data_IF_612807452108
#
_entry.id   IF_612807452108
#
_cell.length_a   1.000
_cell.length_b   1.000
_cell.length_c   1.000
_cell.angle_alpha   90.00
_cell.angle_beta   90.00
_cell.angle_gamma   90.00
#
_symmetry.space_group_name_H-M   'P 1'
#
loop_
_entity.id
_entity.type
_entity.pdbx_description
1 polymer ?
#
# COMPACT_ATOMS: atom_id res chain seq x y z
N UNK A 1 11.55 -6.49 6.83
CA UNK A 1 11.58 -5.26 7.21
C UNK A 1 12.61 -4.27 6.77
N UNK A 2 13.77 -4.58 6.89
CA UNK A 2 15.04 -3.41 6.77
C UNK A 2 14.63 -3.17 5.06
N UNK A 3 14.81 -4.32 4.15
CA UNK A 3 14.06 -3.89 2.82
C UNK A 3 13.29 -3.09 2.70
N UNK A 4 11.62 -3.13 3.35
CA UNK A 4 10.67 -2.62 2.91
C UNK A 4 11.04 -0.46 3.28
N UNK A 5 12.15 -0.90 4.36
CA UNK A 5 12.55 0.82 4.96
C UNK A 5 13.54 1.04 3.99
N UNK A 6 14.12 0.12 3.27
CA UNK A 6 14.74 0.48 2.08
C UNK A 6 14.40 1.27 0.68
N UNK A 7 13.51 0.13 0.52
CA UNK A 7 12.61 0.45 -1.04
C UNK A 7 11.82 2.10 -0.67
N UNK A 8 10.63 2.09 1.00
CA UNK A 8 10.43 3.30 1.27
C UNK A 8 11.04 4.32 1.03
N UNK A 9 12.37 4.74 1.74
CA UNK A 9 13.66 5.49 1.52
C UNK A 9 13.89 5.80 0.23
N UNK A 10 13.80 4.91 -0.71
CA UNK A 10 13.94 5.41 -2.10
C UNK A 10 12.85 5.58 -2.64
N UNK A 11 11.59 5.51 -2.54
CA UNK A 11 10.53 5.83 -2.67
C UNK A 11 10.29 7.46 -2.72
N UNK A 12 10.34 7.88 -1.56
CA UNK A 12 10.86 8.91 -0.82
C UNK A 12 11.68 9.79 -2.05
N UNK A 13 12.79 9.40 -2.08
CA UNK A 13 13.90 10.20 -2.76
C UNK A 13 13.34 10.53 -3.99
N UNK A 14 12.72 9.57 -4.45
CA UNK A 14 11.99 9.65 -6.26
C UNK A 14 10.90 10.93 -5.87
N UNK A 15 10.09 10.68 -5.24
CA UNK A 15 9.08 11.63 -4.80
C UNK A 15 9.54 13.06 -4.61
N UNK A 16 10.59 13.23 -3.67
CA UNK A 16 11.32 14.70 -3.83
C UNK A 16 11.70 15.54 -4.69
N UNK A 17 12.11 14.49 -6.01
CA UNK A 17 11.98 15.00 -7.25
C UNK A 17 11.54 14.96 -8.30
N UNK A 18 9.86 15.02 -7.39
CA UNK A 18 8.39 15.64 -8.60
C UNK A 18 7.95 16.97 -8.01
N UNK A 19 7.46 18.02 -9.11
CA UNK A 19 6.83 18.71 -8.82
C UNK A 19 5.66 18.39 -7.69
N UNK A 20 5.31 19.16 -6.27
CA UNK A 20 4.51 19.29 -5.76
C UNK A 20 2.99 18.54 -6.29
N UNK A 21 2.23 18.90 -7.34
CA UNK A 21 1.17 18.39 -7.74
C UNK A 21 1.41 16.74 -8.27
N UNK A 22 2.25 16.23 -8.49
CA UNK A 22 2.67 14.87 -8.85
C UNK A 22 2.78 14.01 -7.48
N UNK A 23 3.66 14.71 -6.71
CA UNK A 23 3.33 13.66 -5.36
C UNK A 23 2.89 12.81 -4.65
N UNK A 24 1.14 13.34 -4.62
CA UNK A 24 0.19 12.68 -4.10
C UNK A 24 -0.02 11.41 -5.56
N UNK A 25 -0.75 11.61 -6.46
CA UNK A 25 -0.53 11.29 -7.92
C UNK A 25 0.18 9.82 -7.95
N UNK A 26 1.74 10.00 -7.51
CA UNK A 26 2.93 9.01 -6.96
C UNK A 26 2.70 8.39 -6.30
N UNK A 27 2.46 8.50 -5.56
CA UNK A 27 2.10 7.76 -4.21
C UNK A 27 0.97 6.25 -4.20
N UNK A 28 -0.49 7.58 -4.81
CA UNK A 28 -1.33 6.66 -5.12
C UNK A 28 -1.23 5.48 -6.64
N UNK A 29 -0.02 5.83 -7.20
CA UNK A 29 0.20 4.77 -8.43
C UNK A 29 1.34 3.63 -7.72
N UNK A 30 1.77 4.15 -6.72
CA UNK A 30 2.95 2.93 -6.05
C UNK A 30 2.29 2.12 -5.15
N UNK A 31 1.24 2.71 -4.69
CA UNK A 31 0.18 1.91 -3.69
C UNK A 31 -0.61 0.80 -4.84
N UNK A 32 -1.05 1.50 -6.13
CA UNK A 32 -1.59 0.80 -6.84
C UNK A 32 -0.86 -0.69 -7.47
N UNK A 33 0.49 -0.05 -7.33
CA UNK A 33 1.68 -1.55 -7.41
C UNK A 33 1.53 -2.22 -6.66
N UNK A 34 1.64 -1.88 -5.54
CA UNK A 34 1.98 -2.80 -4.26
C UNK A 34 0.66 -3.75 -4.64
N UNK A 35 -0.98 -3.40 -4.28
CA UNK A 35 -1.91 -3.92 -4.20
C UNK A 35 -2.25 -4.46 -5.56
N UNK A 36 -1.80 -4.19 -6.81
CA UNK A 36 -1.75 -5.28 -7.63
C UNK A 36 -1.22 -6.55 -7.52
N UNK A 37 -0.29 -6.82 -6.83
CA UNK A 37 0.01 -8.18 -6.55
C UNK A 37 -1.04 -9.14 -6.21
N UNK A 38 -1.99 -8.79 -5.45
CA UNK A 38 -3.28 -9.82 -4.71
C UNK A 38 -3.79 -10.32 -5.99
N UNK A 39 -4.62 -9.72 -6.94
CA UNK A 39 -4.94 -10.20 -8.34
C UNK A 39 -4.06 -11.14 -9.25
N UNK A 40 -2.77 -10.88 -8.98
CA UNK A 40 -1.64 -12.22 -9.21
C UNK A 40 -1.70 -13.02 -8.19
N UNK A 41 -1.50 -13.14 -6.89
CA UNK A 41 -2.09 -14.63 -6.15
C UNK A 41 -3.41 -15.19 -6.43
N UNK A 42 -3.77 -14.04 -6.32
CA UNK A 42 -5.21 -14.68 -6.73
C UNK A 42 -5.80 -15.75 -7.51
N UNK A 43 -5.07 -15.35 -8.88
CA UNK A 43 -5.35 -16.47 -10.17
C UNK A 43 -4.22 -17.15 -10.48
N UNK A 44 -2.96 -17.28 -9.56
CA UNK A 44 -1.88 -17.73 -9.28
C UNK A 44 -2.32 -19.29 -8.17
N UNK A 45 -3.09 -18.84 -7.59
CA UNK A 45 -3.44 -20.41 -6.46
C UNK A 45 -4.43 -20.49 -6.33
N UNK A 46 -5.84 -20.05 -7.83
CA UNK A 46 -6.76 -20.61 -7.61
C UNK A 46 -7.53 -20.48 -6.91
N UNK A 47 -8.54 -21.50 -6.30
CA UNK A 47 -9.48 -21.83 -4.93
C UNK A 47 -8.40 -22.21 -3.73
N UNK A 48 -7.43 -22.35 -4.01
CA UNK A 48 -6.41 -22.88 -2.93
C UNK A 48 -5.97 -21.53 -1.71
N UNK A 49 -6.16 -20.58 -2.79
CA UNK A 49 -5.50 -18.74 -1.95
C UNK A 49 -6.41 -17.99 -1.76
N UNK A 50 -7.76 -18.57 -1.62
CA UNK A 50 -8.87 -17.33 -1.19
C UNK A 50 -9.13 -16.35 -2.29
N UNK A 51 -9.06 -16.42 -3.43
CA UNK A 51 -9.05 -15.65 -4.40
C UNK A 51 -10.37 -14.41 -4.15
N UNK A 52 -10.91 -14.87 -3.75
CA UNK A 52 -11.86 -13.59 -3.30
C UNK A 52 -11.72 -12.63 -2.59
N UNK A 53 -10.89 -13.17 -1.21
CA UNK A 53 -10.28 -12.15 -0.07
C UNK A 53 -9.30 -11.04 -0.81
N UNK A 54 -8.64 -11.93 -1.77
CA UNK A 54 -7.48 -10.96 -2.04
C UNK A 54 -8.05 -9.89 -3.02
N UNK A 55 -8.79 -10.33 -4.18
CA UNK A 55 -9.39 -9.21 -4.81
C UNK A 55 -10.25 -8.30 -4.28
N UNK A 56 -11.23 -8.53 -3.26
CA UNK A 56 -11.76 -7.95 -2.47
C UNK A 56 -10.85 -6.58 -1.57
N UNK A 57 -9.74 -6.82 -1.22
CA UNK A 57 -8.69 -6.47 -0.45
C UNK A 57 -8.20 -5.78 -1.30
N UNK A 58 -8.05 -5.77 -2.74
CA UNK A 58 -6.97 -5.20 -3.77
C UNK A 58 -8.18 -3.75 -3.85
N UNK A 59 -9.47 -4.39 -4.19
CA UNK A 59 -10.11 -3.45 -5.16
C UNK A 59 -10.32 -2.27 -3.72
N UNK A 60 -11.17 -2.82 -2.88
CA UNK A 60 -10.91 -1.38 -1.00
C UNK A 60 -9.68 -0.56 -1.27
N UNK A 61 -8.11 -0.97 -1.36
CA UNK A 61 -7.49 -0.61 -1.01
C UNK A 61 -7.00 0.65 -2.08
N UNK A 62 -7.34 -0.10 -3.43
CA UNK A 62 -7.20 1.23 -4.18
C UNK A 62 -8.30 2.54 -4.27
N UNK A 63 -9.23 1.59 -4.24
CA UNK A 63 -10.60 2.76 -4.08
C UNK A 63 -10.35 3.80 -2.95
N UNK A 64 -10.28 3.52 -2.06
CA UNK A 64 -9.45 4.48 -0.67
C UNK A 64 -8.88 4.43 -1.21
N UNK A 65 -7.49 4.50 -1.76
CA UNK A 65 -6.36 5.34 -2.36
C UNK A 65 -6.55 6.41 -3.38
N UNK A 66 -7.44 6.39 -4.42
CA UNK A 66 -7.81 6.77 -5.22
C UNK A 66 -9.03 7.95 -5.14
N UNK A 67 -9.45 7.84 -3.84
CA UNK A 67 -10.57 8.66 -3.10
C UNK A 67 -9.59 9.56 -2.13
N UNK A 68 -8.42 9.27 -1.80
CA UNK A 68 -7.99 9.79 -1.06
C UNK A 68 -6.67 10.95 -2.28
N UNK A 69 -6.35 11.15 -3.12
CA UNK A 69 -6.20 11.81 -4.50
C UNK A 69 -7.42 12.75 -4.62
N UNK A 70 -8.62 12.38 -4.65
CA UNK A 70 -9.63 13.36 -5.68
C UNK A 70 -10.63 13.90 -4.22
N UNK A 71 -10.18 13.63 -2.92
CA UNK A 71 -10.80 14.56 -1.91
C UNK A 71 -10.31 15.10 -0.74
N UNK A 72 -9.24 13.99 -0.04
CA UNK A 72 -8.50 14.14 0.98
C UNK A 72 -7.22 13.38 0.98
N UNK A 73 -5.48 13.86 1.05
CA UNK A 73 -4.48 13.06 1.09
C UNK A 73 -4.39 12.16 2.27
N UNK A 74 -5.16 12.35 3.29
CA UNK A 74 -4.93 11.62 4.27
C UNK A 74 -6.03 10.72 4.30
N UNK A 75 -6.50 10.13 3.46
CA UNK A 75 -7.16 8.90 2.86
C UNK A 75 -6.19 7.90 2.08
N UNK A 76 -5.06 8.32 1.49
CA UNK A 76 -4.04 7.57 1.06
C UNK A 76 -3.22 7.35 1.49
N UNK A 77 -2.79 8.02 2.77
CA UNK A 77 -2.03 7.57 4.13
C UNK A 77 -2.73 5.89 4.91
N UNK A 78 -4.49 6.57 4.89
CA UNK A 78 -5.20 5.60 5.52
C UNK A 78 -5.14 4.36 4.33
N UNK A 79 -5.24 4.28 3.08
CA UNK A 79 -4.80 3.21 2.71
C UNK A 79 -3.27 2.60 2.21
N UNK A 80 -2.68 3.08 2.82
CA UNK A 80 -1.23 2.47 3.13
C UNK A 80 -1.54 1.44 4.10
N UNK A 81 -1.75 2.60 5.63
CA UNK A 81 -2.04 2.24 6.46
C UNK A 81 -3.08 0.46 6.81
N UNK A 82 -3.90 0.89 5.92
CA UNK A 82 -5.07 -0.41 5.60
C UNK A 82 -4.08 -1.63 5.12
N UNK A 83 -3.56 -1.36 3.95
CA UNK A 83 -2.49 -2.26 3.67
C UNK A 83 -1.43 -2.94 4.44
N UNK A 84 -0.76 -2.18 5.49
CA UNK A 84 0.14 -2.74 6.11
C UNK A 84 -0.95 -3.36 7.41
N UNK A 85 -2.07 -3.16 7.69
CA UNK A 85 -2.84 -4.24 8.53
C UNK A 85 -3.02 -5.13 7.93
N UNK A 86 -3.69 -5.41 6.74
CA UNK A 86 -3.62 -6.54 5.87
C UNK A 86 -2.29 -7.45 5.57
N UNK A 87 -1.40 -7.25 5.79
CA UNK A 87 -0.02 -7.73 5.65
C UNK A 87 0.35 -8.10 6.99
N UNK A 88 -0.07 -7.32 7.92
CA UNK A 88 0.16 -8.45 9.28
C UNK A 88 -1.23 -9.09 9.29
N UNK A 89 -2.22 -9.09 9.21
CA UNK A 89 -3.50 -10.14 9.27
C UNK A 89 -2.59 -11.52 8.10
N UNK A 90 -2.21 -11.71 6.76
CA UNK A 90 -1.43 -12.66 6.58
C UNK A 90 -0.48 -12.96 6.97
N UNK A 91 0.19 -12.71 8.04
CA UNK A 91 0.93 -13.21 9.09
C UNK A 91 0.79 -14.02 9.91
N UNK A 92 -0.58 -13.58 10.57
CA UNK A 92 -0.80 -14.22 11.88
C UNK A 92 -2.45 -15.02 11.37
N UNK A 93 -2.52 -15.23 10.44
CA UNK A 93 -4.25 -16.21 9.70
C UNK A 93 -3.80 -16.69 8.43
N UNK A 94 -4.66 -18.06 8.70
CA UNK A 94 -4.36 -18.84 7.26
C UNK A 94 -4.72 -18.13 6.30
N UNK A 95 -4.75 -16.58 5.96
CA UNK A 95 -4.99 -16.12 4.17
C UNK A 95 -4.11 -15.90 3.72
N UNK A 96 -2.89 -16.29 4.08
CA UNK A 96 -1.36 -16.70 3.50
C UNK A 96 -1.16 -17.58 3.04
N UNK A 97 -2.41 -18.97 2.88
CA UNK A 97 -1.80 -19.94 2.23
C UNK A 97 -1.30 -19.89 0.78
N UNK A 98 -0.05 -20.42 0.25
CA UNK A 98 0.88 -20.32 -0.83
C UNK A 98 1.18 -18.98 -1.16
N UNK A 99 1.38 -18.05 0.05
CA UNK A 99 2.65 -16.53 0.29
C UNK A 99 3.70 -16.97 0.67
N UNK A 100 4.45 -16.60 0.30
CA UNK A 100 6.04 -16.39 1.32
C UNK A 100 6.12 -15.12 2.04
N UNK A 101 6.24 -15.99 3.65
CA UNK A 101 6.39 -14.53 4.55
C UNK A 101 7.00 -13.18 4.31
N UNK A 102 8.17 -13.08 3.29
CA UNK A 102 9.26 -12.41 3.05
C UNK A 102 8.39 -11.21 2.43
N UNK A 103 7.19 -11.30 1.39
CA UNK A 103 6.07 -10.20 0.92
C UNK A 103 5.98 -9.52 1.67
N UNK A 104 5.02 -9.95 2.95
CA UNK A 104 3.81 -9.05 3.80
C UNK A 104 4.98 -8.42 4.64
N UNK A 105 6.33 -9.18 5.17
CA UNK A 105 7.16 -8.79 6.22
C UNK A 105 8.16 -7.35 5.33
N UNK A 106 7.74 -7.36 4.12
CA UNK A 106 8.52 -6.37 3.31
C UNK A 106 7.24 -5.22 3.41
N UNK A 107 6.49 -5.06 2.91
CA UNK A 107 4.95 -4.94 2.68
C UNK A 107 4.91 -3.80 4.22
N UNK A 108 4.24 -4.28 5.28
CA UNK A 108 4.26 -3.83 6.87
C UNK A 108 5.71 -2.22 6.77
N UNK A 109 6.33 -2.87 6.89
CA UNK A 109 7.68 -1.43 6.94
C UNK A 109 7.63 -0.56 5.78
N UNK A 110 7.34 -0.94 4.83
CA UNK A 110 7.23 -0.07 3.78
C UNK A 110 5.57 0.86 3.95
N UNK A 111 4.90 0.17 3.77
CA UNK A 111 3.74 0.90 3.95
C UNK A 111 3.72 1.94 5.27
N UNK A 112 4.24 1.45 6.14
CA UNK A 112 3.79 2.51 7.51
C UNK A 112 4.75 3.84 7.44
N UNK A 113 5.88 3.63 6.65
CA UNK A 113 6.48 4.92 6.08
C UNK A 113 5.86 5.68 5.00
N UNK A 114 5.14 5.17 4.54
CA UNK A 114 4.49 5.86 2.96
C UNK A 114 2.92 6.28 3.81
N UNK A 115 2.88 5.54 4.91
CA UNK A 115 1.25 6.16 5.53
C UNK A 115 1.65 7.68 6.33
N UNK A 116 2.54 7.29 7.13
CA UNK A 116 3.36 8.47 7.86
C UNK A 116 3.53 9.65 7.63
N UNK A 117 4.25 9.36 6.10
CA UNK A 117 5.12 10.71 5.48
C UNK A 117 3.88 11.19 4.57
N UNK A 118 2.74 10.27 3.86
CA UNK A 118 2.10 10.81 2.98
C UNK A 118 0.78 11.79 4.43
N UNK A 119 1.02 11.62 5.32
CA UNK A 119 0.14 12.03 6.36
C UNK A 119 0.68 13.29 6.66
N UNK A 120 2.16 13.50 7.01
CA UNK A 120 2.59 14.53 7.45
C UNK A 120 2.66 15.50 6.23
N UNK A 121 2.65 14.86 4.69
CA UNK A 121 2.93 15.83 3.84
C UNK A 121 0.96 16.29 3.94
N UNK A 122 -0.27 15.65 3.58
CA UNK A 122 -1.14 16.48 3.87
C UNK A 122 -1.43 17.33 5.12
N UNK A 123 -1.18 17.21 5.67
CA UNK A 123 -1.51 18.28 7.35
C UNK A 123 -0.15 19.23 7.04
N UNK A 124 1.03 19.07 6.33
CA UNK A 124 1.63 20.41 6.07
C UNK A 124 1.33 21.14 4.76
N UNK A 125 0.38 20.92 3.82
CA UNK A 125 0.40 21.74 2.73
C UNK A 125 -1.43 22.17 3.19
N UNK A 126 -2.13 21.74 3.94
CA UNK A 126 -3.27 21.69 4.39
C UNK A 126 -4.37 21.30 3.48
N UNK A 127 -3.91 19.76 3.12
CA UNK A 127 -5.33 19.17 2.68
C UNK A 127 -5.09 17.82 3.20
N UNK A 128 -5.40 18.35 4.98
CA UNK A 128 -5.72 17.04 5.74
C UNK A 128 -7.43 16.66 5.34
#
# INVERSE_FOLDING_TARGET
MLKGLLAAGVTLGIAAVFPEPLAFPFFAAVLGLVVGVYPGIAMALGEAGNPVSQWVVAVAILALGLLGLWQAPILLAGAFLFHAVWSVMHRITGLADGVTEGYPSFCVSFDLVMAAFVAYMAVATGQA
#
